data_IF_812116306594
#
_entry.id   IF_812116306594
#
_cell.length_a   1.000
_cell.length_b   1.000
_cell.length_c   1.000
_cell.angle_alpha   90.00
_cell.angle_beta   90.00
_cell.angle_gamma   90.00
#
_symmetry.space_group_name_H-M   'P 1'
#
loop_
_entity.id
_entity.type
_entity.pdbx_description
1 polymer ?
#
# COMPACT_ATOMS: atom_id res chain seq x y z
N UNK A 1 -15.17 27.56 -7.95
CA UNK A 1 -15.30 26.62 -7.11
C UNK A 1 -15.83 25.31 -7.85
N UNK A 2 -15.20 24.59 -8.28
CA UNK A 2 -15.30 23.50 -9.50
C UNK A 2 -16.37 22.42 -8.78
N UNK A 3 -17.01 22.58 -8.37
CA UNK A 3 -17.90 21.30 -7.18
C UNK A 3 -19.19 20.84 -7.61
N UNK A 4 -20.04 19.84 -8.40
CA UNK A 4 -21.27 19.98 -8.16
C UNK A 4 -22.03 19.52 -7.25
N UNK A 5 -23.38 20.47 -6.47
CA UNK A 5 -23.87 19.65 -5.84
C UNK A 5 -25.10 19.11 -6.20
N UNK A 6 -25.54 18.49 -5.51
CA UNK A 6 -26.70 17.24 -5.93
C UNK A 6 -27.98 17.56 -4.80
N UNK A 7 -29.28 17.65 -4.78
CA UNK A 7 -29.74 17.32 -3.24
C UNK A 7 -30.69 16.19 -3.91
N UNK A 8 -30.80 15.93 -2.96
CA UNK A 8 -32.01 14.28 -2.41
C UNK A 8 -31.82 13.14 -3.59
N UNK A 9 -30.17 13.07 -3.13
CA UNK A 9 -29.60 11.67 -3.75
C UNK A 9 -30.23 10.45 -3.46
N UNK A 10 -30.78 9.71 -4.43
CA UNK A 10 -31.27 8.02 -3.75
C UNK A 10 -29.89 7.48 -5.03
N UNK A 11 -29.74 6.47 -4.41
CA UNK A 11 -28.58 5.26 -4.91
C UNK A 11 -29.90 3.97 -4.79
N UNK A 12 -29.68 3.24 -6.30
CA UNK A 12 -30.69 2.28 -6.61
C UNK A 12 -29.41 1.11 -6.77
N UNK A 13 -30.44 -0.11 -6.19
CA UNK A 13 -29.24 -1.32 -6.65
C UNK A 13 -30.77 -2.11 -7.13
N UNK A 14 -30.71 -2.34 -8.26
CA UNK A 14 -31.74 -3.55 -8.76
C UNK A 14 -32.97 -3.16 -8.50
N UNK A 15 -33.16 -1.66 -8.66
CA UNK A 15 -34.51 -0.91 -8.67
C UNK A 15 -34.77 -0.80 -7.12
N UNK A 16 -33.92 -1.82 -6.15
CA UNK A 16 -34.59 -0.82 -4.84
C UNK A 16 -33.35 0.06 -4.15
N UNK A 17 -33.93 1.41 -3.81
CA UNK A 17 -33.30 2.08 -3.28
C UNK A 17 -32.21 1.64 -1.55
N UNK A 18 -31.10 1.46 -1.61
CA UNK A 18 -30.17 1.24 -0.67
C UNK A 18 -29.27 2.72 -0.31
N UNK A 19 -29.68 3.97 -0.46
CA UNK A 19 -28.86 4.93 -0.12
C UNK A 19 -29.54 5.82 -0.14
N UNK A 20 -30.12 6.55 0.47
CA UNK A 20 -30.36 8.14 0.36
C UNK A 20 -29.66 9.44 0.97
N UNK A 21 -29.49 10.43 0.12
CA UNK A 21 -28.43 11.68 1.15
C UNK A 21 -29.21 12.51 0.51
N UNK A 22 -29.24 13.66 1.60
CA UNK A 22 -30.53 15.12 1.44
C UNK A 22 -29.37 15.99 0.12
N UNK A 23 -28.04 15.92 0.46
CA UNK A 23 -26.82 16.48 -0.13
C UNK A 23 -25.99 15.66 -0.39
N UNK A 24 -25.57 15.34 -2.19
CA UNK A 24 -23.96 15.10 -2.14
C UNK A 24 -23.52 15.85 -2.97
N UNK A 25 -22.08 15.73 -2.98
CA UNK A 25 -21.21 16.87 -3.85
C UNK A 25 -19.94 16.06 -4.16
N UNK A 26 -19.89 16.29 -5.78
CA UNK A 26 -18.58 16.00 -6.22
C UNK A 26 -18.10 17.03 -7.09
N UNK A 27 -16.39 16.66 -7.07
CA UNK A 27 -15.30 17.35 -7.97
C UNK A 27 -16.04 17.41 -9.83
N UNK A 28 -16.18 18.44 -10.18
CA UNK A 28 -16.45 18.65 -11.65
C UNK A 28 -15.65 17.87 -12.83
N UNK A 29 -15.32 17.91 -13.04
CA UNK A 29 -14.34 16.41 -14.35
C UNK A 29 -13.01 17.43 -14.56
N UNK A 30 -13.47 18.74 -14.82
CA UNK A 30 -12.57 19.56 -14.72
C UNK A 30 -11.34 19.63 -13.80
N UNK A 31 -11.20 18.99 -12.51
CA UNK A 31 -10.22 18.93 -11.21
C UNK A 31 -9.85 18.31 -11.76
N UNK A 32 -8.62 18.07 -11.47
CA UNK A 32 -7.59 17.19 -11.77
C UNK A 32 -7.60 15.99 -10.71
N UNK A 33 -7.31 16.69 -9.34
CA UNK A 33 -7.17 16.34 -8.48
C UNK A 33 -7.26 16.47 -6.78
N UNK A 34 -8.80 16.53 -6.23
CA UNK A 34 -9.28 17.02 -4.85
C UNK A 34 -9.10 15.69 -4.10
N UNK A 35 -8.83 15.89 -2.66
CA UNK A 35 -8.93 15.10 -1.68
C UNK A 35 -10.22 15.29 -1.16
N UNK A 36 -10.37 13.98 -1.11
CA UNK A 36 -12.29 13.10 -0.41
C UNK A 36 -11.82 12.02 0.02
N UNK A 37 -13.11 11.59 0.33
CA UNK A 37 -13.23 9.81 0.45
C UNK A 37 -13.49 9.17 -0.80
N UNK A 38 -12.41 8.14 -0.91
CA UNK A 38 -13.03 7.35 -2.50
C UNK A 38 -13.62 5.96 -1.93
N UNK A 39 -14.30 5.48 -2.77
CA UNK A 39 -15.16 4.44 -3.00
C UNK A 39 -14.99 3.51 -1.69
N UNK A 40 -15.91 3.31 -0.70
CA UNK A 40 -15.20 1.73 0.53
C UNK A 40 -15.52 0.83 -0.06
N UNK A 41 -15.18 -0.73 0.47
CA UNK A 41 -15.38 -1.41 0.19
C UNK A 41 -15.67 -2.12 0.81
N UNK A 42 -16.39 -3.86 1.05
CA UNK A 42 -16.96 -3.94 1.78
C UNK A 42 -16.60 -5.78 1.26
N UNK A 43 -16.14 -6.70 2.10
CA UNK A 43 -15.51 -7.95 2.04
C UNK A 43 -15.77 -9.10 3.21
N UNK A 44 -16.05 -10.12 3.08
CA UNK A 44 -16.40 -11.04 3.88
C UNK A 44 -15.27 -12.14 3.77
N UNK A 45 -14.89 -12.28 4.68
CA UNK A 45 -13.63 -13.44 4.97
C UNK A 45 -14.21 -14.66 6.22
N UNK A 46 -13.80 -15.66 6.16
CA UNK A 46 -13.93 -16.58 7.36
C UNK A 46 -13.35 -16.45 8.38
N UNK A 47 -11.65 -15.53 8.49
CA UNK A 47 -11.51 -15.47 9.57
C UNK A 47 -11.71 -14.26 10.02
N UNK A 48 -11.95 -13.41 8.90
CA UNK A 48 -11.93 -11.58 9.53
C UNK A 48 -13.29 -11.17 9.91
N UNK A 49 -14.05 -12.19 9.53
CA UNK A 49 -15.64 -11.72 9.17
C UNK A 49 -15.46 -11.18 8.28
N UNK A 50 -16.70 -9.89 8.70
CA UNK A 50 -16.69 -8.73 7.92
C UNK A 50 -15.64 -7.83 7.29
N UNK A 51 -15.18 -7.23 6.63
CA UNK A 51 -14.43 -5.92 6.19
C UNK A 51 -14.31 -5.26 5.80
N UNK A 52 -14.71 -3.93 6.40
CA UNK A 52 -14.70 -3.04 5.97
C UNK A 52 -13.63 -1.59 5.24
N UNK A 53 -13.66 -1.01 4.22
CA UNK A 53 -12.39 -0.20 4.16
C UNK A 53 -12.80 0.91 3.34
N UNK A 54 -12.36 2.03 4.05
CA UNK A 54 -13.11 3.22 3.60
C UNK A 54 -11.54 3.75 3.16
N UNK A 55 -10.92 4.42 2.14
CA UNK A 55 -10.37 5.23 1.88
C UNK A 55 -10.12 6.36 2.07
N UNK A 56 -9.06 7.36 2.24
CA UNK A 56 -9.76 8.78 2.28
C UNK A 56 -8.00 9.56 1.30
N UNK A 57 -8.32 10.09 0.62
CA UNK A 57 -7.16 10.29 0.05
C UNK A 57 -6.96 12.37 0.08
N UNK A 58 -5.81 12.36 0.29
CA UNK A 58 -5.42 13.70 0.55
C UNK A 58 -4.26 13.82 -0.36
N UNK A 59 -5.01 15.23 -1.22
CA UNK A 59 -3.84 15.80 -2.32
C UNK A 59 -3.22 16.90 -1.90
N UNK A 60 -1.70 16.58 -1.45
CA UNK A 60 -0.63 17.75 -0.82
C UNK A 60 -0.55 18.74 -2.12
N UNK A 61 -0.02 18.07 -3.22
CA UNK A 61 -0.06 18.78 -4.33
C UNK A 61 -0.14 18.17 -5.37
N UNK A 62 0.50 19.20 -6.70
CA UNK A 62 0.26 18.35 -7.71
C UNK A 62 1.49 17.33 -8.10
N UNK A 63 2.33 16.47 -7.25
CA UNK A 63 3.30 15.33 -7.27
C UNK A 63 3.45 14.82 -5.89
N UNK A 64 2.33 15.27 -5.00
CA UNK A 64 2.89 14.14 -3.85
C UNK A 64 1.10 14.47 -3.44
N UNK A 65 0.47 13.14 -2.73
CA UNK A 65 -0.54 12.63 -2.00
C UNK A 65 -0.22 11.45 -0.93
N UNK A 66 -1.24 11.85 -0.16
CA UNK A 66 -1.63 10.63 0.72
C UNK A 66 -2.92 9.91 0.70
N UNK A 67 -2.72 8.37 1.39
CA UNK A 67 -4.22 7.59 0.84
C UNK A 67 -4.15 6.83 2.27
N UNK A 68 -4.79 7.26 3.20
CA UNK A 68 -5.21 6.85 4.59
C UNK A 68 -6.31 5.96 4.41
N UNK A 69 -6.44 4.81 5.05
CA UNK A 69 -7.40 3.87 4.73
C UNK A 69 -7.92 2.53 6.19
N UNK A 70 -8.40 3.14 7.08
CA UNK A 70 -8.98 2.64 8.39
C UNK A 70 -9.71 1.37 7.59
N UNK A 71 -8.88 0.42 8.23
CA UNK A 71 -9.71 -1.16 7.79
C UNK A 71 -10.07 -2.15 9.13
N UNK A 72 -11.49 -1.97 9.26
CA UNK A 72 -11.98 -3.00 10.24
C UNK A 72 -12.88 -4.00 10.07
N UNK A 73 -12.52 -5.01 11.27
CA UNK A 73 -12.95 -6.39 10.93
C UNK A 73 -13.52 -6.94 11.73
N UNK A 74 -14.78 -7.52 11.68
CA UNK A 74 -16.07 -7.67 12.45
C UNK A 74 -15.31 -8.47 13.59
N UNK A 75 -14.09 -9.15 13.54
CA UNK A 75 -13.86 -10.37 13.99
C UNK A 75 -11.88 -10.49 15.06
N UNK A 76 -11.76 -9.63 14.26
CA UNK A 76 -10.04 -9.67 14.45
C UNK A 76 -9.66 -8.11 14.19
N UNK A 77 -10.48 -7.41 14.70
CA UNK A 77 -9.58 -6.15 14.85
C UNK A 77 -9.80 -4.84 14.07
N UNK A 78 -8.13 -3.96 13.99
CA UNK A 78 -8.43 -3.06 13.11
C UNK A 78 -7.13 -2.77 12.26
N UNK A 79 -6.92 -2.21 11.16
CA UNK A 79 -5.54 -2.22 10.86
C UNK A 79 -6.08 -0.13 10.40
N UNK A 80 -4.86 0.40 10.13
CA UNK A 80 -4.96 1.44 9.34
C UNK A 80 -3.70 1.22 8.00
N UNK A 81 -3.60 1.60 7.17
CA UNK A 81 -3.16 1.51 5.77
C UNK A 81 -2.86 2.75 5.37
N UNK A 82 -1.92 3.54 5.41
CA UNK A 82 -1.44 4.58 5.16
C UNK A 82 0.34 4.88 3.71
N UNK A 83 -0.49 5.36 2.74
CA UNK A 83 -0.09 5.30 1.37
C UNK A 83 0.62 6.43 1.19
N UNK A 84 1.83 6.96 1.29
CA UNK A 84 2.35 8.28 0.48
C UNK A 84 2.84 8.02 -0.68
N UNK A 85 3.19 9.25 -1.47
CA UNK A 85 3.37 8.99 -2.82
C UNK A 85 3.67 10.38 -3.42
N UNK A 86 5.09 10.19 -3.84
CA UNK A 86 5.34 11.59 -4.55
C UNK A 86 6.66 11.45 -5.83
N UNK A 87 6.00 12.14 -7.11
CA UNK A 87 6.47 11.60 -8.18
C UNK A 87 7.39 12.98 -8.52
N UNK A 88 8.12 13.26 -9.22
CA UNK A 88 8.93 14.10 -10.28
C UNK A 88 9.38 13.52 -11.32
N UNK A 89 10.21 14.68 -12.13
CA UNK A 89 10.51 14.39 -13.65
C UNK A 89 11.34 12.98 -13.30
N UNK A 90 11.98 12.93 -12.49
CA UNK A 90 13.39 11.72 -12.28
C UNK A 90 13.43 11.21 -11.57
N UNK A 91 11.93 11.65 -10.03
CA UNK A 91 12.11 10.07 -8.95
C UNK A 91 10.32 9.40 -8.87
N UNK A 92 10.52 8.26 -8.47
CA UNK A 92 9.20 7.98 -7.51
C UNK A 92 9.27 7.72 -6.68
N UNK A 93 8.56 8.25 -5.17
CA UNK A 93 8.64 7.38 -3.90
C UNK A 93 7.33 7.08 -3.51
N UNK A 94 7.05 5.62 -3.63
CA UNK A 94 5.97 5.18 -2.82
C UNK A 94 6.33 4.66 -1.20
N UNK A 95 5.45 5.03 -0.26
CA UNK A 95 5.73 4.54 1.23
C UNK A 95 4.70 4.16 1.11
N UNK A 96 4.50 2.60 2.09
CA UNK A 96 2.97 2.07 2.73
C UNK A 96 3.50 1.66 4.33
N UNK A 97 2.68 2.32 4.55
CA UNK A 97 2.67 1.38 6.24
C UNK A 97 1.25 1.26 6.77
N UNK A 98 1.23 -0.14 7.07
CA UNK A 98 0.23 -0.86 7.66
C UNK A 98 0.02 -1.10 8.95
N UNK A 99 -0.67 -1.29 9.99
CA UNK A 99 -0.20 -0.92 11.63
C UNK A 99 -1.92 -0.79 12.21
N UNK A 100 -2.10 -1.66 13.09
CA UNK A 100 -3.02 -1.43 14.63
C UNK A 100 -2.88 -2.77 15.57
N UNK A 101 -4.31 -2.56 15.76
CA UNK A 101 -4.30 -4.68 16.55
C UNK A 101 -5.20 -5.52 15.84
N UNK A 102 -5.01 -6.49 15.69
CA UNK A 102 -5.58 -7.57 14.72
C UNK A 102 -4.73 -8.49 16.18
N UNK A 103 -6.11 -9.99 15.48
CA UNK A 103 -5.83 -11.08 16.01
C UNK A 103 -5.02 -12.12 15.08
N UNK A 104 -3.48 -12.95 15.84
CA UNK A 104 -2.62 -13.38 15.15
C UNK A 104 -2.65 -14.87 15.30
N UNK A 105 -1.97 -15.31 14.60
CA UNK A 105 -1.73 -16.68 14.35
C UNK A 105 -2.29 -17.59 16.02
N UNK A 106 -1.53 -16.36 17.08
CA UNK A 106 -1.18 -17.01 18.44
C UNK A 106 -2.59 -16.53 19.19
N UNK A 107 -3.61 -16.44 18.81
CA UNK A 107 -5.07 -16.46 18.86
C UNK A 107 -5.24 -15.07 20.15
N UNK A 108 -4.36 -14.37 19.99
CA UNK A 108 -4.49 -12.89 20.89
C UNK A 108 -4.47 -11.85 20.25
N UNK A 109 -4.68 -11.19 20.48
CA UNK A 109 -4.75 -9.49 20.20
C UNK A 109 -3.14 -8.92 20.32
N UNK A 110 -2.70 -8.59 18.69
CA UNK A 110 -1.33 -8.32 18.84
C UNK A 110 -0.86 -6.79 17.97
N UNK A 111 -0.09 -6.08 18.83
CA UNK A 111 0.02 -4.75 17.60
C UNK A 111 0.91 -5.37 16.63
N UNK A 112 0.90 -4.80 15.11
CA UNK A 112 0.94 -5.02 14.10
C UNK A 112 1.57 -4.51 13.18
N UNK A 113 2.73 -4.04 12.82
CA UNK A 113 3.33 -3.01 11.79
C UNK A 113 4.03 -3.57 10.74
N UNK A 114 3.84 -3.03 9.54
CA UNK A 114 4.66 -3.45 8.29
C UNK A 114 5.02 -2.29 7.66
N UNK A 115 5.84 -2.04 6.52
CA UNK A 115 6.70 -0.82 6.50
C UNK A 115 6.93 -1.64 4.79
N UNK A 116 6.65 -0.79 3.79
CA UNK A 116 7.24 -1.04 2.51
C UNK A 116 7.65 0.58 1.63
N UNK A 117 8.69 0.46 1.15
CA UNK A 117 9.44 1.39 0.31
C UNK A 117 9.62 0.96 -1.48
N UNK A 118 9.45 2.25 -1.40
CA UNK A 118 9.61 1.78 -3.18
C UNK A 118 10.32 2.87 -3.46
N UNK A 119 11.40 3.37 -3.95
CA UNK A 119 12.52 4.65 -4.96
C UNK A 119 12.60 4.35 -5.70
N UNK A 120 12.45 4.95 -6.92
CA UNK A 120 13.01 4.71 -8.46
C UNK A 120 13.53 6.11 -8.69
N UNK A 121 14.77 6.47 -9.18
CA UNK A 121 15.32 7.68 -9.48
C UNK A 121 16.19 7.41 -10.33
N UNK A 122 16.35 8.24 -11.55
CA UNK A 122 17.29 8.49 -12.49
C UNK A 122 18.06 9.87 -12.14
N UNK A 123 19.35 9.44 -12.47
CA UNK A 123 20.19 10.84 -11.80
C UNK A 123 20.42 11.66 -13.26
N UNK A 124 21.24 12.52 -13.35
CA UNK A 124 21.46 13.52 -14.51
C UNK A 124 22.83 12.14 -15.23
N UNK A 125 23.38 11.90 -14.57
CA UNK A 125 24.53 11.62 -15.18
C UNK A 125 24.00 9.88 -15.93
N UNK A 126 22.75 9.77 -15.95
CA UNK A 126 22.45 8.13 -16.21
C UNK A 126 22.18 7.24 -15.48
N UNK A 127 22.36 7.19 -14.38
CA UNK A 127 22.58 5.88 -13.11
C UNK A 127 21.31 6.04 -12.67
N UNK A 128 20.01 4.75 -12.65
CA UNK A 128 19.54 4.75 -12.07
C UNK A 128 19.44 4.04 -11.07
N UNK A 129 18.94 4.60 -9.74
CA UNK A 129 18.58 3.86 -8.85
C UNK A 129 17.53 3.32 -8.62
N UNK A 130 17.08 1.97 -7.86
CA UNK A 130 16.40 1.34 -7.57
C UNK A 130 16.26 0.94 -6.14
N UNK A 131 15.43 1.31 -4.82
CA UNK A 131 15.46 0.93 -3.60
C UNK A 131 13.74 0.47 -3.55
N UNK A 132 14.23 -0.83 -3.03
CA UNK A 132 12.62 -1.55 -2.38
C UNK A 132 13.38 -2.39 -1.08
N UNK A 133 12.55 -1.49 -0.06
CA UNK A 133 12.45 -2.09 1.27
C UNK A 133 11.02 -2.52 2.01
N UNK A 134 10.95 -3.27 2.53
CA UNK A 134 10.29 -4.11 3.32
C UNK A 134 10.40 -5.12 4.29
N UNK A 135 9.65 -4.80 5.00
CA UNK A 135 9.52 -5.19 6.66
C UNK A 135 8.23 -5.55 7.45
N UNK A 136 8.71 -6.44 7.95
CA UNK A 136 7.22 -7.03 8.83
C UNK A 136 7.17 -6.77 10.50
N UNK A 137 6.33 -6.48 11.69
CA UNK A 137 6.89 -6.59 12.61
C UNK A 137 6.14 -8.50 13.00
N UNK A 138 5.09 -9.39 12.61
CA UNK A 138 4.99 -10.09 12.37
C UNK A 138 4.74 -10.85 10.54
N UNK A 139 5.69 -12.15 10.62
CA UNK A 139 5.84 -12.83 9.24
C UNK A 139 4.37 -12.91 8.76
N UNK A 140 3.43 -13.53 9.52
CA UNK A 140 2.55 -14.20 9.28
C UNK A 140 1.26 -12.98 8.72
N UNK A 141 1.23 -12.14 9.39
CA UNK A 141 -0.36 -11.28 9.22
C UNK A 141 -0.38 -10.68 7.99
N UNK A 142 0.10 -10.32 7.12
CA UNK A 142 0.16 -9.78 5.86
C UNK A 142 -0.80 -10.91 5.00
N UNK A 143 -0.13 -12.04 4.73
CA UNK A 143 -0.59 -12.97 4.11
C UNK A 143 -2.32 -13.55 4.95
N UNK A 144 -2.62 -13.40 6.99
CA UNK A 144 -3.58 -13.33 6.78
C UNK A 144 -4.95 -12.85 6.95
N UNK A 145 -4.72 -11.83 6.68
CA UNK A 145 -5.48 -10.56 6.57
C UNK A 145 -5.39 -10.25 4.54
N UNK A 146 -4.75 -11.11 3.52
CA UNK A 146 -4.60 -10.92 2.27
C UNK A 146 -4.48 -9.10 2.17
N UNK A 147 -3.64 -8.75 2.84
CA UNK A 147 -2.55 -7.12 2.56
C UNK A 147 -1.80 -7.75 1.21
N UNK A 148 -0.96 -8.34 1.43
CA UNK A 148 -0.12 -8.98 0.23
C UNK A 148 -0.58 -10.03 -0.40
N UNK A 149 0.22 -10.62 -1.69
CA UNK A 149 -0.10 -11.58 -2.20
C UNK A 149 1.24 -12.94 -2.38
N UNK A 150 2.83 -11.82 -2.01
CA UNK A 150 3.76 -12.00 -1.73
C UNK A 150 4.15 -13.01 -0.69
N UNK A 151 4.47 -14.22 -1.17
CA UNK A 151 5.20 -14.98 -0.08
C UNK A 151 6.98 -14.76 1.21
N UNK A 152 7.55 -14.03 0.08
CA UNK A 152 8.56 -13.41 0.76
C UNK A 152 8.53 -12.04 0.49
N UNK A 153 9.00 -11.75 1.53
CA UNK A 153 9.56 -9.95 1.70
C UNK A 153 11.21 -9.71 1.48
N UNK A 154 10.95 -8.86 0.06
CA UNK A 154 12.57 -8.51 -0.56
C UNK A 154 12.85 -7.75 -0.53
N UNK A 155 13.79 -6.90 0.09
CA UNK A 155 14.16 -6.33 0.50
C UNK A 155 15.49 -5.78 -0.37
N UNK A 156 15.47 -4.98 -1.74
CA UNK A 156 16.98 -4.77 -2.51
C UNK A 156 17.04 -3.31 -2.99
N UNK A 157 18.36 -2.81 -2.67
CA UNK A 157 19.09 -1.41 -3.63
C UNK A 157 19.82 -2.29 -4.91
N UNK A 158 19.57 -1.51 -6.27
CA UNK A 158 19.80 -1.87 -7.51
C UNK A 158 20.37 -0.18 -7.63
N UNK A 159 21.18 -0.66 -8.17
CA UNK A 159 22.12 0.85 -9.13
C UNK A 159 22.47 0.58 -10.66
N UNK A 160 21.85 1.24 -11.36
CA UNK A 160 22.38 0.75 -12.77
C UNK A 160 23.07 1.79 -13.75
N UNK A 161 24.00 1.80 -14.35
CA UNK A 161 24.23 2.87 -15.91
C UNK A 161 24.51 1.95 -16.88
N UNK A 162 23.74 2.56 -17.71
CA UNK A 162 23.76 2.36 -19.25
C UNK A 162 24.89 3.34 -20.09
N UNK A 163 25.93 3.26 -20.77
CA UNK A 163 26.30 4.17 -21.30
C UNK A 163 26.53 3.23 -22.77
N UNK A 164 26.61 4.26 -24.30
CA UNK A 164 26.15 3.66 -25.57
C UNK A 164 27.21 1.86 -25.97
N UNK A 165 28.16 2.41 -25.03
CA UNK A 165 29.14 0.65 -25.10
C UNK A 165 29.21 0.04 -23.94
N UNK A 166 28.33 0.46 -22.88
CA UNK A 166 28.82 -0.28 -21.31
C UNK A 166 27.56 -0.85 -20.44
N UNK A 167 27.55 -1.00 -20.26
CA UNK A 167 26.28 -1.71 -18.85
C UNK A 167 26.92 -2.07 -17.59
N UNK A 168 26.46 -1.16 -16.08
CA UNK A 168 27.27 -1.89 -15.08
C UNK A 168 26.19 -1.51 -14.54
N UNK A 169 26.32 -3.16 -13.91
CA UNK A 169 24.69 -2.46 -12.53
C UNK A 169 25.77 -3.56 -10.74
N UNK A 170 24.79 -3.17 -9.94
CA UNK A 170 25.48 -3.46 -8.64
C UNK A 170 23.78 -3.77 -7.81
N UNK A 171 23.58 -4.92 -7.58
CA UNK A 171 22.32 -5.10 -6.69
C UNK A 171 22.58 -5.54 -5.13
N UNK A 172 21.94 -5.22 -4.40
CA UNK A 172 22.00 -6.11 -2.78
C UNK A 172 21.04 -6.56 -2.51
N UNK A 173 20.57 -7.45 -1.87
CA UNK A 173 19.38 -7.73 -1.61
C UNK A 173 19.49 -8.13 0.11
N UNK A 174 18.24 -8.35 0.35
CA UNK A 174 17.91 -9.37 1.64
C UNK A 174 16.42 -9.79 1.71
N UNK A 175 16.35 -11.11 1.83
CA UNK A 175 14.78 -12.04 1.66
C UNK A 175 14.71 -12.39 2.80
N UNK A 176 13.20 -11.89 3.27
CA UNK A 176 12.63 -12.61 4.74
C UNK A 176 11.37 -13.39 3.97
N UNK A 177 10.98 -14.17 5.29
CA UNK A 177 9.99 -15.45 4.61
C UNK A 177 8.70 -14.64 5.14
N UNK A 178 7.75 -15.38 4.68
CA UNK A 178 6.45 -14.62 5.59
C UNK A 178 5.29 -15.88 5.71
N UNK A 179 6.47 -17.12 5.62
CA UNK A 179 6.13 -18.70 5.59
C UNK A 179 5.72 -18.90 7.26
N UNK A 180 5.05 -19.44 7.14
CA UNK A 180 4.29 -20.10 8.89
C UNK A 180 5.53 -21.23 9.08
N UNK A 181 6.51 -20.96 9.38
CA UNK A 181 7.73 -21.67 10.12
C UNK A 181 7.76 -21.87 11.72
N UNK A 182 7.85 -22.65 11.88
CA UNK A 182 8.01 -23.13 13.22
C UNK A 182 9.42 -22.39 13.94
N UNK A 183 9.61 -21.74 15.23
CA UNK A 183 11.04 -21.25 14.90
C UNK A 183 11.84 -21.07 15.23
N UNK A 184 12.67 -22.30 14.48
CA UNK A 184 13.90 -22.76 14.00
C UNK A 184 13.97 -22.77 12.75
N UNK A 185 12.75 -22.29 12.04
CA UNK A 185 13.46 -21.85 10.35
C UNK A 185 14.00 -20.94 9.66
N UNK A 186 13.87 -19.68 10.20
CA UNK A 186 13.79 -18.68 10.17
C UNK A 186 14.88 -18.23 8.48
N UNK A 187 14.36 -18.51 7.55
CA UNK A 187 15.52 -18.36 6.15
C UNK A 187 15.77 -16.81 6.16
N UNK A 188 16.66 -16.85 6.44
CA UNK A 188 17.66 -15.29 6.37
C UNK A 188 18.38 -15.28 5.25
N UNK A 189 18.07 -14.57 3.85
CA UNK A 189 19.39 -14.92 2.70
C UNK A 189 19.40 -13.36 2.33
N UNK A 190 20.73 -13.18 2.53
CA UNK A 190 21.30 -11.88 1.94
C UNK A 190 22.23 -12.08 0.76
N UNK A 191 22.19 -11.61 -0.72
CA UNK A 191 23.21 -11.63 -1.77
C UNK A 191 23.29 -10.32 -2.33
N UNK A 192 24.57 -10.21 -3.39
CA UNK A 192 24.66 -9.47 -4.27
C UNK A 192 25.14 -9.93 -5.57
N UNK A 193 24.96 -8.76 -6.85
CA UNK A 193 24.89 -9.04 -7.66
C UNK A 193 25.43 -8.47 -8.52
N UNK A 194 26.79 -8.34 -9.28
CA UNK A 194 27.63 -7.08 -10.07
C UNK A 194 27.51 -7.60 -11.26
N UNK A 195 26.84 -7.15 -12.14
CA UNK A 195 26.99 -7.18 -14.26
C UNK A 195 27.89 -5.86 -14.69
N UNK A 196 28.87 -5.96 -15.48
CA UNK A 196 29.95 -5.40 -16.18
C UNK A 196 29.24 -5.34 -17.89
#
# INVERSE_FOLDING_TARGET
THTIHHDGVTMHLLNFPILYTPTFAHPDWTVKRKSGFLTPSISVGRETGITWKQPYFLNISNSQDYTITPIIFSKSGYLTDIEYRSITERSNLKVNIIGGIVDTFKEQDEEVISGFLTFDSISKNNWRTKIKLQDSSEDSFLRKYKLTDETILKSSLSTQKLNDNSFSSVELYKIGSLSRETENDKCHGHGYRTAF
#
